data_IF_583965954599
#
_entry.id   IF_583965954599
#
_cell.length_a   1.000
_cell.length_b   1.000
_cell.length_c   1.000
_cell.angle_alpha   90.00
_cell.angle_beta   90.00
_cell.angle_gamma   90.00
#
_symmetry.space_group_name_H-M   'P 1'
#
loop_
_entity.id
_entity.type
_entity.pdbx_description
1 polymer ?
#
# COMPACT_ATOMS: atom_id res chain seq x y z
N UNK A 1 4.25 12.63 -19.84
CA UNK A 1 3.66 12.35 -18.62
C UNK A 1 4.05 10.62 -18.44
N UNK A 2 4.68 10.31 -17.79
CA UNK A 2 5.75 8.87 -18.06
C UNK A 2 4.26 7.95 -17.96
N UNK A 3 4.51 6.66 -18.65
CA UNK A 3 3.72 5.89 -18.75
C UNK A 3 3.84 4.81 -17.80
N UNK A 4 3.00 5.05 -16.75
CA UNK A 4 2.94 4.47 -15.53
C UNK A 4 2.52 2.96 -15.96
N UNK A 5 1.94 2.71 -16.82
CA UNK A 5 1.41 1.65 -17.04
C UNK A 5 2.32 0.65 -17.64
N UNK A 6 3.19 0.89 -18.54
CA UNK A 6 4.32 0.56 -19.44
C UNK A 6 5.29 -0.09 -18.60
N UNK A 7 5.77 0.59 -17.05
CA UNK A 7 6.80 -0.08 -16.42
C UNK A 7 7.28 -1.31 -16.30
N UNK A 8 7.97 -1.94 -16.51
CA UNK A 8 8.49 -3.24 -16.21
C UNK A 8 9.09 -3.76 -14.92
N UNK A 9 8.00 -3.08 -14.13
CA UNK A 9 7.84 -3.57 -12.68
C UNK A 9 7.41 -5.11 -12.49
N UNK A 10 6.65 -5.48 -13.39
CA UNK A 10 6.35 -7.23 -13.52
C UNK A 10 7.97 -8.11 -13.18
N UNK A 11 8.74 -7.42 -14.20
CA UNK A 11 10.54 -8.02 -14.80
C UNK A 11 11.02 -7.94 -13.50
N UNK A 12 10.58 -7.31 -12.02
CA UNK A 12 11.69 -6.83 -11.04
C UNK A 12 12.30 -7.89 -10.38
N UNK A 13 13.56 -7.94 -9.73
CA UNK A 13 14.30 -8.97 -9.27
C UNK A 13 13.20 -9.25 -8.13
N UNK A 14 13.33 -10.27 -7.49
CA UNK A 14 12.75 -10.75 -6.33
C UNK A 14 12.92 -9.66 -4.70
N UNK A 15 14.02 -9.13 -5.13
CA UNK A 15 14.68 -8.21 -3.60
C UNK A 15 13.33 -6.85 -4.07
N UNK A 16 13.29 -6.45 -5.36
CA UNK A 16 12.24 -5.47 -5.52
C UNK A 16 10.94 -5.66 -5.30
N UNK A 17 10.54 -6.86 -5.23
CA UNK A 17 9.29 -7.30 -4.74
C UNK A 17 9.26 -6.95 -3.14
N UNK A 18 10.09 -6.99 -2.71
CA UNK A 18 10.50 -7.35 -1.14
C UNK A 18 10.69 -5.54 -0.78
N UNK A 19 11.30 -4.88 -1.28
CA UNK A 19 11.42 -3.35 -0.70
C UNK A 19 10.14 -2.38 -0.49
N UNK A 20 8.97 -2.79 -1.11
CA UNK A 20 8.18 -1.74 -0.51
C UNK A 20 7.45 -2.25 0.70
N UNK A 21 7.34 -3.64 1.22
CA UNK A 21 7.19 -3.78 2.14
C UNK A 21 8.50 -3.45 3.55
N UNK A 22 9.53 -3.57 2.68
CA UNK A 22 10.66 -3.65 3.95
C UNK A 22 10.55 -1.83 4.24
N UNK A 23 10.55 -1.19 3.36
CA UNK A 23 10.46 0.01 3.45
C UNK A 23 9.11 0.48 4.23
N UNK A 24 7.92 0.02 4.06
CA UNK A 24 6.94 0.47 4.63
C UNK A 24 6.91 0.42 6.22
N UNK A 25 7.44 -0.89 6.87
CA UNK A 25 7.25 -1.28 8.40
C UNK A 25 8.66 -0.13 8.89
N UNK A 26 9.78 0.32 8.03
CA UNK A 26 10.49 1.08 8.60
C UNK A 26 9.86 2.51 8.87
N UNK A 27 9.04 2.69 7.75
CA UNK A 27 8.43 4.10 7.48
C UNK A 27 7.04 4.01 9.31
N UNK A 28 7.03 3.10 9.41
CA UNK A 28 5.72 2.95 10.30
C UNK A 28 6.22 2.20 11.27
N UNK A 29 7.05 2.15 11.94
CA UNK A 29 7.84 2.06 13.65
C UNK A 29 6.73 1.47 14.53
N UNK A 30 6.03 2.60 14.37
CA UNK A 30 4.90 2.45 15.94
C UNK A 30 4.02 1.47 15.36
N UNK A 31 3.81 1.15 14.12
CA UNK A 31 2.20 -0.35 13.97
C UNK A 31 3.28 -0.88 13.19
N UNK A 32 4.57 -1.87 13.54
CA UNK A 32 4.81 -2.53 12.23
C UNK A 32 4.26 -3.60 11.87
N UNK A 33 3.10 -4.30 12.80
CA UNK A 33 2.35 -5.33 12.10
C UNK A 33 1.05 -5.02 10.87
N UNK A 34 0.41 -3.93 11.38
CA UNK A 34 -0.39 -3.54 10.07
C UNK A 34 0.44 -2.33 8.78
N UNK A 35 1.59 -2.02 9.13
CA UNK A 35 2.54 -1.89 7.99
C UNK A 35 2.93 -2.96 7.32
N UNK A 36 3.40 -3.96 7.94
CA UNK A 36 4.24 -5.72 7.27
C UNK A 36 2.56 -5.62 6.38
N UNK A 37 1.42 -5.98 6.88
CA UNK A 37 0.21 -6.43 6.25
C UNK A 37 0.15 -5.62 5.42
N UNK A 38 -0.17 -4.34 5.36
CA UNK A 38 -0.69 -3.67 4.45
C UNK A 38 0.01 -3.45 3.18
N UNK A 39 2.09 -2.98 3.11
CA UNK A 39 2.47 -3.31 1.86
C UNK A 39 2.72 -4.43 1.21
N UNK A 40 2.51 -5.26 2.13
CA UNK A 40 2.80 -6.74 1.56
C UNK A 40 1.32 -7.19 0.39
N UNK A 41 -0.08 -7.26 1.24
CA UNK A 41 -1.06 -6.46 0.67
C UNK A 41 -1.23 -6.21 -0.82
N UNK A 42 -0.51 -4.69 -0.50
CA UNK A 42 -0.23 -3.92 -1.72
C UNK A 42 0.49 -4.78 -2.60
N UNK A 43 1.50 -4.84 -2.68
CA UNK A 43 2.46 -5.71 -3.44
C UNK A 43 2.33 -7.16 -4.21
N UNK A 44 1.17 -7.60 -3.25
CA UNK A 44 0.49 -8.79 -3.66
C UNK A 44 -0.21 -8.39 -4.89
N UNK A 45 -1.33 -7.64 -4.35
CA UNK A 45 -2.44 -7.12 -5.66
C UNK A 45 -1.67 -6.41 -6.92
N UNK A 46 -0.80 -5.51 -6.90
CA UNK A 46 0.51 -5.01 -8.07
C UNK A 46 0.83 -6.18 -8.95
N UNK A 47 0.86 -7.41 -8.10
CA UNK A 47 1.27 -8.84 -8.28
C UNK A 47 0.39 -9.57 -9.28
N UNK A 48 -0.57 -9.28 -8.45
CA UNK A 48 -1.92 -9.93 -9.17
C UNK A 48 -2.46 -9.77 -10.24
N UNK A 49 -2.63 -8.52 -10.53
CA UNK A 49 -3.72 -7.28 -11.31
C UNK A 49 -2.38 -6.67 -12.40
N UNK A 50 -0.95 -6.25 -12.06
CA UNK A 50 0.00 -5.52 -13.07
C UNK A 50 -0.57 -4.09 -13.87
N UNK A 51 -1.99 -3.70 -12.28
CA UNK A 51 -2.09 -2.35 -12.76
C UNK A 51 -1.89 -1.79 -11.51
N UNK A 52 -0.95 -0.17 -11.83
CA UNK A 52 -0.94 0.68 -10.03
C UNK A 52 -2.11 1.42 -10.05
N UNK A 53 -2.94 1.03 -10.82
CA UNK A 53 -4.41 2.25 -10.43
C UNK A 53 -5.52 1.04 -9.66
N UNK A 54 -5.42 -0.25 -9.98
CA UNK A 54 -5.76 -1.23 -8.45
C UNK A 54 -5.17 -0.64 -7.27
N UNK A 55 -3.95 -0.43 -7.07
CA UNK A 55 -3.32 0.01 -5.60
C UNK A 55 -4.11 1.34 -5.32
N UNK A 56 -3.90 2.73 -6.29
CA UNK A 56 -4.93 3.37 -5.97
C UNK A 56 -5.70 3.72 -5.62
N UNK A 57 -6.77 2.51 -6.35
CA UNK A 57 -8.15 2.10 -5.76
C UNK A 57 -7.90 1.99 -4.53
N UNK A 58 -7.35 0.62 -4.28
CA UNK A 58 -7.79 0.11 -2.67
C UNK A 58 -6.80 0.65 -1.75
N UNK A 59 -6.10 1.59 -1.92
CA UNK A 59 -5.37 2.88 -1.11
C UNK A 59 -6.28 4.28 -0.71
N UNK A 60 -7.18 4.69 -1.89
CA UNK A 60 -8.21 5.20 -1.91
C UNK A 60 -9.57 4.96 -1.01
N UNK A 61 -9.57 3.82 -1.14
CA UNK A 61 -10.74 3.37 -0.41
C UNK A 61 -10.60 2.87 0.88
N UNK A 62 -9.50 2.61 1.06
CA UNK A 62 -8.86 2.41 2.55
C UNK A 62 -8.83 3.63 3.61
N UNK A 63 -8.62 4.68 3.11
CA UNK A 63 -8.18 5.84 3.39
C UNK A 63 -9.57 6.55 3.33
N UNK A 64 -10.66 6.29 2.89
CA UNK A 64 -12.13 7.14 2.81
C UNK A 64 -12.73 5.81 4.13
N UNK A 65 -12.49 4.95 3.95
CA UNK A 65 -12.45 3.83 5.49
C UNK A 65 -12.19 4.25 6.65
N UNK A 66 -10.90 4.87 6.80
CA UNK A 66 -10.00 4.85 7.81
C UNK A 66 -10.59 6.50 8.32
N UNK A 67 -10.56 7.57 7.08
CA UNK A 67 -11.06 8.52 7.97
C UNK A 67 -13.11 8.81 7.98
N UNK A 68 -13.90 7.66 7.69
CA UNK A 68 -15.12 7.40 8.26
C UNK A 68 -15.22 6.76 9.72
N UNK A 69 -14.25 5.93 9.90
CA UNK A 69 -14.10 5.15 10.84
C UNK A 69 -13.64 6.39 12.20
N UNK A 70 -12.91 7.02 11.79
CA UNK A 70 -11.93 8.40 12.64
C UNK A 70 -13.27 9.30 12.97
N UNK A 71 -13.91 9.87 11.98
CA UNK A 71 -15.56 10.64 12.18
C UNK A 71 -16.60 9.81 13.23
N UNK A 72 -16.37 8.70 13.16
CA UNK A 72 -17.88 7.73 13.83
C UNK A 72 -16.96 7.70 15.24
N UNK A 73 -15.90 7.19 15.41
CA UNK A 73 -15.48 6.87 17.04
C UNK A 73 -14.68 7.72 17.53
N UNK A 74 -14.54 8.40 16.83
CA UNK A 74 -13.47 9.88 17.75
C UNK A 74 -11.99 9.61 17.90
N UNK A 75 -11.44 8.68 16.76
CA UNK A 75 -10.58 7.78 16.58
C UNK A 75 -9.27 8.79 16.31
N UNK A 76 -9.44 10.25 16.22
CA UNK A 76 -8.03 11.33 15.70
C UNK A 76 -6.69 10.79 15.81
N UNK A 77 -6.21 9.75 16.68
CA UNK A 77 -4.92 9.24 17.05
C UNK A 77 -4.33 8.31 15.59
N UNK A 78 -5.50 8.15 14.82
CA UNK A 78 -5.30 7.34 13.63
C UNK A 78 -5.33 8.44 12.29
N UNK A 79 -5.59 9.72 12.43
CA UNK A 79 -5.38 10.56 11.22
C UNK A 79 -3.77 10.80 11.07
#
# INVERSE_FOLDING_TARGET
DPDWDEMPIADAKPWGWASPTIYGVIAHMTEPLSALAWFTMMTFLFKKTRSIWDCVLAHAITNLLLGLYVIKFGAWELW
#
